data_IF_063218246004
#
_entry.id   IF_063218246004
#
_cell.length_a   1.000
_cell.length_b   1.000
_cell.length_c   1.000
_cell.angle_alpha   90.00
_cell.angle_beta   90.00
_cell.angle_gamma   90.00
#
_symmetry.space_group_name_H-M   'P 1'
#
loop_
_entity.id
_entity.type
_entity.pdbx_description
1 polymer ?
#
# COMPACT_ATOMS: atom_id res chain seq x y z
N UNK A 1 -11.39 -11.12 -27.86
CA UNK A 1 -11.90 -12.26 -26.52
C UNK A 1 -10.18 -11.11 -25.79
N UNK A 2 -10.45 -10.46 -25.15
CA UNK A 2 -9.99 -9.36 -24.12
C UNK A 2 -8.88 -10.22 -23.37
N UNK A 3 -7.50 -10.51 -24.08
CA UNK A 3 -6.82 -10.81 -22.90
C UNK A 3 -7.22 -10.09 -21.57
N UNK A 4 -7.69 -10.61 -20.59
CA UNK A 4 -7.57 -10.42 -19.19
C UNK A 4 -6.43 -10.09 -18.38
N UNK A 5 -6.07 -8.69 -18.09
CA UNK A 5 -4.86 -8.25 -17.57
C UNK A 5 -4.23 -9.41 -16.64
N UNK A 6 -3.54 -9.95 -16.92
CA UNK A 6 -2.96 -11.11 -16.02
C UNK A 6 -1.55 -10.45 -15.36
N UNK A 7 -1.71 -9.59 -14.73
CA UNK A 7 -1.16 -8.98 -13.79
C UNK A 7 -1.41 -9.69 -12.40
N UNK A 8 -0.10 -10.33 -12.28
CA UNK A 8 0.05 -11.72 -11.53
C UNK A 8 -0.93 -11.36 -10.27
N UNK A 9 -2.20 -12.46 -10.90
CA UNK A 9 -2.67 -13.10 -9.68
C UNK A 9 -3.52 -12.22 -8.26
N UNK A 10 -4.32 -12.17 -8.94
CA UNK A 10 -5.44 -11.31 -8.10
C UNK A 10 -6.39 -10.66 -8.67
N UNK A 11 -7.82 -10.70 -8.62
CA UNK A 11 -8.67 -9.74 -9.01
C UNK A 11 -8.73 -8.83 -8.25
N UNK A 12 -7.87 -7.90 -9.20
CA UNK A 12 -7.80 -6.30 -9.29
C UNK A 12 -9.39 -5.87 -8.08
N UNK A 13 -10.43 -6.12 -9.03
CA UNK A 13 -11.68 -5.75 -8.59
C UNK A 13 -11.94 -6.41 -7.46
N UNK A 14 -11.49 -7.43 -6.78
CA UNK A 14 -11.67 -7.71 -5.49
C UNK A 14 -10.64 -7.16 -4.51
N UNK A 15 -9.32 -7.12 -4.77
CA UNK A 15 -8.35 -6.08 -4.17
C UNK A 15 -8.70 -5.12 -3.76
N UNK A 16 -9.40 -4.17 -5.12
CA UNK A 16 -9.99 -2.91 -3.94
C UNK A 16 -10.87 -2.70 -3.31
N UNK A 17 -11.79 -4.06 -3.59
CA UNK A 17 -13.03 -3.95 -2.60
C UNK A 17 -12.28 -4.42 -1.14
N UNK A 18 -11.32 -5.12 -0.99
CA UNK A 18 -10.56 -5.62 0.15
C UNK A 18 -9.91 -4.43 0.70
N UNK A 19 -9.38 -3.52 -0.47
CA UNK A 19 -8.66 -2.56 0.56
C UNK A 19 -9.04 -1.28 0.71
N UNK A 20 -10.61 -0.97 0.19
CA UNK A 20 -11.60 0.04 0.67
C UNK A 20 -11.84 0.12 2.06
N UNK A 21 -11.74 -0.76 3.07
CA UNK A 21 -12.27 -0.60 4.17
C UNK A 21 -10.96 0.22 5.02
N UNK A 22 -9.72 -0.30 4.28
CA UNK A 22 -8.47 -0.17 5.16
C UNK A 22 -8.04 1.40 4.77
N UNK A 23 -8.42 2.05 3.75
CA UNK A 23 -8.63 3.44 3.04
C UNK A 23 -9.48 4.39 3.55
N UNK A 24 -10.42 3.59 4.06
CA UNK A 24 -12.01 4.55 4.82
C UNK A 24 -11.15 4.63 6.31
N UNK A 25 -10.59 3.57 6.65
CA UNK A 25 -10.55 3.99 8.03
C UNK A 25 -9.65 4.67 8.15
N UNK A 26 -8.38 5.12 6.91
CA UNK A 26 -7.33 5.70 7.04
C UNK A 26 -8.10 7.38 6.62
N UNK A 27 -8.47 7.62 6.30
CA UNK A 27 -9.59 8.84 5.44
C UNK A 27 -10.16 9.12 6.46
N UNK A 28 -11.08 8.69 7.97
CA UNK A 28 -11.29 8.74 8.66
C UNK A 28 -10.46 9.47 9.99
N UNK A 29 -9.73 8.41 10.21
CA UNK A 29 -8.54 8.47 11.16
C UNK A 29 -7.50 9.81 10.70
N UNK A 30 -7.29 10.28 9.83
CA UNK A 30 -6.69 11.19 9.13
C UNK A 30 -7.42 12.81 9.82
N UNK A 31 -8.53 13.10 9.87
CA UNK A 31 -9.38 14.32 10.87
C UNK A 31 -9.07 14.10 12.21
N UNK A 32 -8.97 13.05 13.25
CA UNK A 32 -8.34 12.67 14.45
C UNK A 32 -6.78 12.99 14.60
N UNK A 33 -5.98 12.10 13.80
CA UNK A 33 -4.64 12.14 13.70
C UNK A 33 -3.77 13.37 13.53
N UNK A 34 -4.21 14.30 12.63
CA UNK A 34 -3.92 15.38 12.19
C UNK A 34 -2.82 15.40 11.47
N UNK A 35 -2.26 13.89 11.11
CA UNK A 35 -1.40 13.74 9.85
C UNK A 35 -1.73 13.17 8.62
N UNK A 36 -0.97 13.77 7.75
CA UNK A 36 -1.56 12.63 6.67
C UNK A 36 -0.02 12.00 6.16
N UNK A 37 -0.31 10.74 5.63
CA UNK A 37 0.87 10.21 4.92
C UNK A 37 1.70 10.68 4.09
N UNK A 38 2.77 10.53 3.78
CA UNK A 38 3.66 11.56 2.94
C UNK A 38 3.18 11.24 1.35
N UNK A 39 3.07 9.70 1.34
CA UNK A 39 2.11 9.64 -0.77
C UNK A 39 1.10 9.78 -0.95
N UNK A 40 0.25 10.20 0.83
CA UNK A 40 -1.07 11.00 0.15
C UNK A 40 -1.25 11.94 -0.62
N UNK A 41 -0.77 12.03 -1.63
CA UNK A 41 -0.81 13.49 -2.57
C UNK A 41 -2.21 13.63 -2.73
N UNK A 42 -3.25 13.20 -3.21
CA UNK A 42 -5.05 13.13 -3.02
C UNK A 42 -5.39 13.62 -1.92
N UNK A 43 -5.15 13.68 -0.78
CA UNK A 43 -6.03 13.57 1.13
C UNK A 43 -5.38 15.11 1.17
N UNK A 44 -4.13 15.52 0.86
CA UNK A 44 -3.09 16.42 0.82
C UNK A 44 -3.65 17.67 0.13
N UNK A 45 -3.95 17.72 -1.01
CA UNK A 45 -4.83 18.47 -1.98
C UNK A 45 -6.00 18.86 -1.73
N UNK A 46 -6.72 17.53 -1.44
CA UNK A 46 -8.09 17.59 -1.14
C UNK A 46 -8.23 18.95 0.49
N UNK A 47 -7.46 18.47 1.23
CA UNK A 47 -7.69 19.32 2.77
C UNK A 47 -6.59 20.96 2.36
N UNK A 48 -6.11 20.87 1.42
CA UNK A 48 -5.55 22.63 1.06
C UNK A 48 -6.63 23.23 0.26
N UNK A 49 -7.09 22.35 -0.27
CA UNK A 49 -8.13 23.22 -1.37
C UNK A 49 -9.27 23.63 -0.79
N UNK A 50 -10.11 22.38 0.00
CA UNK A 50 -11.35 22.49 0.35
C UNK A 50 -11.35 23.11 2.11
N UNK A 51 -10.57 23.10 2.70
CA UNK A 51 -10.22 24.17 3.52
C UNK A 51 -10.89 24.14 5.00
N UNK A 52 -12.08 23.23 4.84
CA UNK A 52 -13.02 22.75 5.70
C UNK A 52 -13.52 21.16 6.27
N UNK A 53 -12.95 20.90 7.20
CA UNK A 53 -13.14 19.60 7.94
C UNK A 53 -14.53 18.98 6.77
N UNK A 54 -15.87 19.90 7.63
CA UNK A 54 -16.91 19.50 7.10
C UNK A 54 -17.29 19.29 5.34
N UNK A 55 -16.51 19.48 4.25
CA UNK A 55 -16.71 19.94 3.30
C UNK A 55 -15.74 18.79 3.03
N UNK A 56 -14.48 18.21 3.26
CA UNK A 56 -13.69 17.37 3.60
C UNK A 56 -14.70 15.63 4.09
N UNK A 57 -15.11 15.83 4.91
CA UNK A 57 -16.18 14.41 4.85
C UNK A 57 -17.15 14.37 3.79
N UNK A 58 -17.78 15.38 3.65
CA UNK A 58 -18.48 15.49 2.63
C UNK A 58 -18.08 14.84 1.01
N UNK A 59 -17.11 14.96 0.78
CA UNK A 59 -16.64 14.62 -0.36
C UNK A 59 -16.07 12.88 -0.59
N UNK A 60 -15.56 12.71 1.07
CA UNK A 60 -15.40 11.69 1.03
C UNK A 60 -16.47 10.60 1.54
N UNK A 61 -17.27 10.85 1.88
CA UNK A 61 -18.56 10.41 2.01
C UNK A 61 -19.13 10.31 1.00
N UNK A 62 -19.05 10.96 -0.11
CA UNK A 62 -20.03 10.70 -1.77
C UNK A 62 -18.91 9.36 -2.14
N UNK A 63 -17.72 9.77 -2.51
CA UNK A 63 -16.46 8.89 -2.58
C UNK A 63 -16.97 7.44 -2.37
N UNK A 64 -17.46 7.23 -0.59
CA UNK A 64 -17.42 6.21 -0.30
C UNK A 64 -18.55 5.42 -0.89
N UNK A 65 -19.73 6.16 -1.20
CA UNK A 65 -20.91 6.04 -1.67
C UNK A 65 -20.81 5.53 -3.03
N UNK A 66 -20.30 6.43 -3.90
CA UNK A 66 -19.74 6.13 -5.22
C UNK A 66 -19.44 5.02 -5.41
N UNK A 67 -18.07 4.26 -4.42
CA UNK A 67 -17.73 2.75 -4.24
C UNK A 67 -18.87 1.69 -3.72
N UNK A 68 -19.44 2.04 -3.01
CA UNK A 68 -20.48 0.81 -2.82
C UNK A 68 -21.55 1.29 -3.36
N UNK A 69 -22.03 1.80 -4.60
CA UNK A 69 -22.48 1.76 -5.45
C UNK A 69 -21.54 0.82 -6.91
N UNK A 70 -20.74 1.27 -6.89
CA UNK A 70 -20.21 0.28 -7.87
C UNK A 70 -19.84 -1.06 -7.33
N UNK A 71 -19.58 -1.62 -5.66
CA UNK A 71 -19.65 -2.93 -5.38
C UNK A 71 -20.57 -3.63 -5.57
N UNK A 72 -22.07 -2.95 -5.42
CA UNK A 72 -22.86 -3.15 -5.94
C UNK A 72 -23.65 -3.67 -7.37
N UNK A 73 -23.17 -3.10 -8.16
CA UNK A 73 -23.34 -2.97 -9.33
C UNK A 73 -22.29 -4.29 -10.07
N UNK A 74 -20.96 -4.20 -9.81
CA UNK A 74 -20.27 -5.27 -10.13
C UNK A 74 -20.02 -6.43 -9.42
N UNK A 75 -21.78 -6.92 -8.34
CA UNK A 75 -22.00 -8.02 -7.84
C UNK A 75 -20.69 -8.66 -6.82
N UNK A 76 -20.08 -7.49 -6.33
CA UNK A 76 -18.75 -8.15 -5.48
C UNK A 76 -18.66 -7.57 -4.05
N UNK A 77 -20.09 -7.52 -3.03
CA UNK A 77 -20.64 -7.84 -1.79
C UNK A 77 -19.69 -8.85 -1.39
N UNK A 78 -19.64 -10.34 -2.23
CA UNK A 78 -19.67 -11.42 -1.54
C UNK A 78 -17.85 -11.28 -1.00
N UNK A 79 -17.04 -10.23 -1.71
CA UNK A 79 -15.86 -10.34 -0.89
C UNK A 79 -15.37 -10.07 0.03
N UNK A 80 -16.10 -9.20 0.59
CA UNK A 80 -16.46 -8.81 1.93
C UNK A 80 -16.78 -9.79 2.92
N UNK A 81 -17.10 -10.92 2.79
CA UNK A 81 -17.15 -12.11 3.78
C UNK A 81 -15.91 -12.52 4.11
N UNK A 82 -16.30 -12.81 5.65
CA UNK A 82 -15.07 -13.14 6.62
C UNK A 82 -14.57 -14.27 6.07
N UNK A 83 -14.80 -15.42 5.22
CA UNK A 83 -14.21 -16.43 4.57
C UNK A 83 -13.34 -16.07 3.73
N UNK A 84 -13.48 -14.44 2.87
CA UNK A 84 -12.52 -14.35 2.29
C UNK A 84 -11.38 -12.78 2.73
N UNK A 85 -12.14 -12.30 3.63
CA UNK A 85 -11.26 -11.22 3.94
C UNK A 85 -10.05 -12.08 5.40
N UNK A 86 -10.62 -13.34 5.65
CA UNK A 86 -10.01 -13.66 7.06
C UNK A 86 -8.61 -14.06 6.29
N UNK A 87 -8.00 -15.47 5.54
CA UNK A 87 -6.88 -15.72 5.09
C UNK A 87 -6.65 -14.65 4.27
N UNK A 88 -7.00 -13.59 3.24
CA UNK A 88 -6.03 -12.55 3.24
C UNK A 88 -5.35 -11.24 4.21
N UNK A 89 -5.99 -11.40 5.67
CA UNK A 89 -5.15 -10.59 6.72
C UNK A 89 -4.49 -11.53 7.29
N UNK A 90 -4.89 -12.86 7.43
CA UNK A 90 -3.84 -13.82 7.74
C UNK A 90 -2.59 -14.67 7.55
N UNK A 91 -2.40 -14.19 6.06
CA UNK A 91 -1.55 -14.77 5.20
C UNK A 91 -0.65 -13.11 5.49
N UNK A 92 -0.94 -11.97 4.75
CA UNK A 92 -1.17 -10.96 5.06
C UNK A 92 0.43 -10.96 6.40
N UNK A 93 -0.47 -10.75 7.83
CA UNK A 93 0.23 -11.04 8.89
C UNK A 93 1.53 -11.82 9.32
N UNK A 94 1.28 -13.06 8.20
CA UNK A 94 2.52 -14.02 8.48
C UNK A 94 3.43 -13.37 7.72
N UNK A 95 3.33 -12.64 6.40
CA UNK A 95 4.36 -11.53 5.67
C UNK A 95 5.12 -10.60 6.18
N UNK A 96 4.08 -10.23 6.88
CA UNK A 96 5.03 -8.92 7.68
C UNK A 96 5.09 -8.88 9.00
N UNK A 97 5.04 -10.36 9.73
CA UNK A 97 5.56 -10.78 11.08
C UNK A 97 7.22 -11.14 10.21
N UNK A 98 7.05 -12.48 9.63
CA UNK A 98 8.64 -13.34 8.35
C UNK A 98 8.89 -12.07 8.08
N UNK A 99 8.89 -11.05 7.45
CA UNK A 99 9.70 -9.99 6.54
C UNK A 99 10.32 -8.81 7.56
N UNK A 100 9.34 -8.35 8.90
CA UNK A 100 9.76 -7.54 9.71
C UNK A 100 11.36 -8.54 10.77
N UNK A 101 11.11 -9.90 10.66
CA UNK A 101 12.06 -10.49 11.59
C UNK A 101 13.23 -10.81 10.39
N UNK A 102 12.95 -11.21 9.03
CA UNK A 102 14.05 -11.01 8.03
C UNK A 102 14.86 -9.94 8.04
N UNK A 103 13.86 -9.11 7.72
CA UNK A 103 14.82 -7.47 7.34
C UNK A 103 15.44 -7.16 8.67
N UNK A 104 15.29 -7.45 10.05
CA UNK A 104 16.09 -7.15 11.22
C UNK A 104 16.81 -8.33 12.14
N UNK A 105 16.88 -9.26 11.17
CA UNK A 105 18.16 -10.92 11.02
C UNK A 105 19.45 -9.88 10.02
N UNK A 106 18.94 -9.53 8.55
CA UNK A 106 20.04 -8.56 7.85
C UNK A 106 20.54 -7.52 8.45
N UNK A 107 19.79 -6.54 8.69
CA UNK A 107 20.12 -5.13 9.56
C UNK A 107 20.42 -5.14 10.83
N UNK A 108 20.24 -6.30 11.71
CA UNK A 108 20.59 -6.23 13.17
C UNK A 108 20.36 -4.67 13.65
N UNK A 109 19.38 -4.27 13.94
CA UNK A 109 18.74 -3.62 14.84
C UNK A 109 17.04 -3.61 15.09
N UNK A 110 16.86 -3.22 16.24
CA UNK A 110 15.34 -2.99 16.96
C UNK A 110 14.78 -1.54 17.08
N UNK A 111 13.89 -1.08 16.76
CA UNK A 111 13.68 -0.12 17.31
C UNK A 111 12.46 0.06 17.95
N UNK A 112 12.55 0.33 19.15
CA UNK A 112 11.44 0.16 20.11
C UNK A 112 10.40 1.97 20.13
N UNK A 113 9.36 1.39 19.78
CA UNK A 113 7.93 2.66 19.46
C UNK A 113 7.46 2.52 20.42
N UNK A 114 6.64 2.96 21.13
CA UNK A 114 4.60 2.80 21.99
C UNK A 114 4.02 3.37 20.70
N UNK A 115 2.86 2.04 19.93
CA UNK A 115 1.57 2.88 19.50
C UNK A 115 0.75 3.63 19.87
N UNK A 116 0.73 4.70 19.19
CA UNK A 116 -0.28 5.32 19.32
C UNK A 116 -1.61 5.58 18.42
N UNK A 117 -2.70 6.14 18.60
CA UNK A 117 -3.37 6.32 17.34
C UNK A 117 -2.84 6.51 15.97
N UNK A 118 -1.55 8.08 16.06
CA UNK A 118 -1.34 8.58 15.24
C UNK A 118 -0.42 7.45 14.13
N UNK A 119 0.10 7.09 14.97
CA UNK A 119 0.62 5.69 14.45
C UNK A 119 -0.04 4.44 13.47
N UNK A 120 -1.29 4.32 13.65
CA UNK A 120 -2.59 3.11 13.40
C UNK A 120 -2.65 4.10 11.89
N UNK A 121 -2.80 5.47 12.12
CA UNK A 121 -3.16 5.58 10.80
C UNK A 121 -2.26 5.98 9.90
N UNK A 122 -0.86 6.55 10.03
CA UNK A 122 0.02 6.42 9.46
C UNK A 122 0.70 5.35 8.96
N UNK A 123 0.18 3.93 9.42
CA UNK A 123 0.42 2.73 8.90
C UNK A 123 -0.87 2.33 7.87
N UNK A 124 -1.72 2.68 8.16
CA UNK A 124 -3.10 2.46 7.54
C UNK A 124 -2.72 2.94 5.67
N UNK A 125 -1.92 4.68 6.35
CA UNK A 125 -2.06 4.94 5.13
C UNK A 125 -0.93 4.98 4.48
N UNK A 126 0.50 4.48 5.05
CA UNK A 126 1.10 3.92 4.12
C UNK A 126 0.81 2.99 3.32
N UNK A 127 0.55 2.03 4.14
CA UNK A 127 -0.35 0.76 3.69
C UNK A 127 -1.04 0.86 1.97
N UNK A 128 -2.07 1.63 2.38
CA UNK A 128 -2.99 1.72 0.89
C UNK A 128 -1.86 2.65 0.07
N UNK A 129 -1.64 4.02 0.27
CA UNK A 129 -0.97 5.01 -0.91
C UNK A 129 -0.02 4.80 -1.48
N UNK A 130 1.19 4.03 -0.31
CA UNK A 130 2.15 3.69 -1.19
C UNK A 130 2.47 2.78 -2.29
N UNK A 131 1.78 1.21 -1.35
CA UNK A 131 0.93 0.35 -2.65
C UNK A 131 0.09 1.45 -3.74
N UNK A 132 -0.31 1.91 -3.69
CA UNK A 132 -1.03 2.35 -4.75
C UNK A 132 -0.19 2.94 -5.99
N UNK A 133 1.28 4.18 -5.51
CA UNK A 133 1.49 4.96 -6.55
C UNK A 133 2.97 3.65 -6.41
N UNK A 134 3.74 2.86 -5.54
CA UNK A 134 4.86 2.15 -5.91
C UNK A 134 4.53 0.56 -6.81
N UNK A 135 3.11 0.14 -6.38
CA UNK A 135 2.70 -1.07 -7.19
C UNK A 135 2.01 -1.11 -8.24
N UNK A 136 1.04 -0.77 -7.40
CA UNK A 136 -0.37 -0.61 -9.14
C UNK A 136 0.14 0.90 -9.87
N UNK A 137 0.32 1.64 -9.46
CA UNK A 137 0.81 2.82 -10.28
C UNK A 137 2.55 2.51 -11.40
N UNK A 138 3.29 2.71 -10.34
CA UNK A 138 4.95 2.54 -11.29
C UNK A 138 5.11 0.96 -11.48
N UNK A 139 5.30 -0.23 -10.68
CA UNK A 139 5.62 -1.32 -10.92
C UNK A 139 4.59 -1.93 -11.98
N UNK A 140 3.30 -1.50 -11.87
CA UNK A 140 2.31 -2.28 -13.01
C UNK A 140 2.50 -1.54 -14.67
N UNK A 141 2.67 0.18 -14.31
CA UNK A 141 3.34 0.67 -15.40
C UNK A 141 4.04 0.45 -16.47
N UNK A 142 5.34 0.12 -15.35
CA UNK A 142 6.35 -0.39 -16.24
C UNK A 142 6.74 -1.81 -16.57
N UNK A 143 5.92 -2.62 -15.83
CA UNK A 143 5.45 -4.26 -16.82
C UNK A 143 4.98 -3.88 -17.98
N UNK A 144 4.00 -3.31 -17.81
CA UNK A 144 2.78 -3.12 -19.07
C UNK A 144 3.81 -2.30 -20.51
N UNK A 145 4.62 -0.96 -19.88
CA UNK A 145 5.21 -0.25 -20.96
C UNK A 145 6.78 -1.66 -21.45
N UNK A 146 7.08 -1.89 -20.71
CA UNK A 146 8.26 -3.17 -21.37
C UNK A 146 7.53 -4.34 -21.76
N UNK A 147 6.60 -4.77 -21.50
CA UNK A 147 5.32 -5.97 -22.24
C UNK A 147 5.10 -5.44 -23.66
N UNK A 148 4.91 -4.23 -23.83
CA UNK A 148 4.40 -3.17 -25.03
C UNK A 148 5.73 -3.59 -26.19
N UNK A 149 6.92 -2.98 -25.40
CA UNK A 149 7.82 -3.11 -26.40
C UNK A 149 8.95 -4.38 -26.46
N UNK A 150 7.79 -5.66 -26.19
CA UNK A 150 8.34 -7.22 -26.84
C UNK A 150 9.31 -7.62 -25.79
N UNK A 151 9.68 -7.02 -24.53
CA UNK A 151 10.00 -7.78 -23.17
C UNK A 151 9.27 -9.09 -22.23
N UNK A 152 10.24 -10.17 -22.53
CA UNK A 152 10.10 -11.00 -21.76
C UNK A 152 9.32 -10.82 -20.16
N UNK A 153 7.44 -11.20 -19.94
CA UNK A 153 6.78 -11.08 -18.77
C UNK A 153 8.04 -11.45 -17.90
N UNK A 154 8.62 -12.55 -17.41
CA UNK A 154 9.62 -12.43 -16.51
C UNK A 154 10.93 -11.66 -16.17
N UNK A 155 11.38 -10.84 -17.25
CA UNK A 155 12.10 -10.21 -17.56
C UNK A 155 11.52 -8.60 -17.29
N UNK A 156 10.69 -8.29 -17.66
CA UNK A 156 10.19 -7.42 -17.10
C UNK A 156 9.41 -6.71 -16.02
N UNK A 157 8.75 -8.18 -15.04
CA UNK A 157 8.35 -7.66 -14.25
C UNK A 157 10.15 -8.13 -12.95
N UNK A 158 11.19 -8.72 -13.21
CA UNK A 158 12.23 -8.89 -12.46
C UNK A 158 12.59 -6.94 -12.20
N UNK A 159 12.85 -6.24 -13.96
CA UNK A 159 13.30 -5.19 -13.90
C UNK A 159 12.05 -4.26 -13.22
N UNK A 160 10.98 -4.34 -13.48
CA UNK A 160 10.04 -3.40 -12.61
C UNK A 160 10.70 -3.30 -11.26
N UNK A 161 10.41 -4.98 -10.76
CA UNK A 161 10.31 -5.00 -9.07
C UNK A 161 12.20 -4.33 -8.57
N UNK A 162 12.79 -4.49 -9.28
CA UNK A 162 14.48 -3.88 -8.89
C UNK A 162 14.95 -2.28 -9.62
N UNK A 163 13.71 -2.14 -10.24
CA UNK A 163 13.39 -0.58 -10.27
C UNK A 163 12.66 0.55 -9.04
N UNK A 164 11.83 -0.07 -9.22
CA UNK A 164 10.77 -0.11 -8.04
C UNK A 164 11.12 0.22 -6.49
N UNK A 165 11.97 -0.81 -6.37
CA UNK A 165 12.12 -1.00 -4.63
C UNK A 165 12.93 0.33 -3.99
N UNK A 166 14.20 0.49 -4.72
CA UNK A 166 14.62 1.78 -5.07
C UNK A 166 14.05 3.22 -4.57
N UNK A 167 13.50 3.47 -5.65
CA UNK A 167 12.30 4.49 -5.88
C UNK A 167 11.81 4.64 -4.55
N UNK A 168 10.75 3.35 -4.09
CA UNK A 168 10.12 3.80 -3.02
C UNK A 168 11.08 3.87 -2.00
N UNK A 169 12.13 3.46 -1.73
CA UNK A 169 13.04 3.92 -0.56
C UNK A 169 13.55 5.29 -0.63
N UNK A 170 13.73 5.78 -1.42
CA UNK A 170 14.15 7.02 -2.11
C UNK A 170 13.14 8.25 -1.72
N UNK A 171 12.11 7.81 -2.39
CA UNK A 171 10.61 8.45 -1.63
C UNK A 171 10.56 8.74 -0.48
N UNK A 172 11.21 7.78 0.82
CA UNK A 172 11.09 8.47 2.07
C UNK A 172 12.34 9.19 2.89
N UNK A 173 13.20 9.56 1.88
CA UNK A 173 13.82 11.16 2.10
C UNK A 173 13.77 12.05 1.21
N UNK A 174 12.79 12.21 0.61
CA UNK A 174 12.43 13.29 -0.57
C UNK A 174 11.33 14.22 0.34
N UNK A 175 11.25 15.40 0.01
CA UNK A 175 10.56 16.55 0.77
C UNK A 175 10.73 17.40 1.89
N UNK A 176 9.50 17.83 2.29
CA UNK A 176 10.33 19.10 3.60
C UNK A 176 10.04 18.11 5.02
N UNK A 177 9.08 16.61 5.04
CA UNK A 177 9.38 15.61 5.84
C UNK A 177 9.95 14.53 5.56
N UNK A 178 11.05 14.17 4.87
CA UNK A 178 11.87 13.39 4.44
C UNK A 178 12.98 13.10 5.38
N UNK A 179 13.07 11.45 5.77
CA UNK A 179 13.82 11.39 6.66
C UNK A 179 15.64 11.21 6.01
N UNK A 180 16.48 11.69 7.43
CA UNK A 180 17.90 12.03 6.93
C UNK A 180 18.27 10.97 6.46
N UNK A 181 19.50 11.14 4.89
CA UNK A 181 19.55 9.43 4.08
C UNK A 181 20.36 9.13 5.28
N UNK A 182 20.60 7.75 4.82
CA UNK A 182 21.59 6.72 5.64
C UNK A 182 21.34 5.59 4.46
N UNK A 183 22.95 4.96 4.82
CA UNK A 183 22.67 3.48 3.62
C UNK A 183 22.10 2.54 4.47
N UNK A 184 21.60 2.59 5.63
CA UNK A 184 20.80 1.34 6.45
C UNK A 184 19.33 1.76 5.98
N UNK A 185 18.88 2.76 6.38
CA UNK A 185 17.75 2.84 6.07
C UNK A 185 17.66 3.34 4.65
N UNK A 186 18.12 3.59 3.62
CA UNK A 186 18.14 3.20 2.30
C UNK A 186 17.73 1.59 2.25
N UNK A 187 18.86 0.79 2.49
CA UNK A 187 18.88 -0.34 2.51
C UNK A 187 17.46 -1.45 2.88
N UNK A 188 17.22 -0.71 3.99
CA UNK A 188 16.22 -1.49 4.90
C UNK A 188 14.65 -1.03 3.97
N UNK A 189 14.28 -0.70 3.62
CA UNK A 189 13.15 0.64 2.64
C UNK A 189 13.37 -0.36 1.34
N UNK A 190 14.42 -0.48 0.69
CA UNK A 190 14.34 -1.24 -0.47
C UNK A 190 14.18 -2.70 -0.89
N UNK A 191 15.09 -3.51 0.46
CA UNK A 191 14.62 -4.92 1.06
C UNK A 191 12.97 -5.06 1.24
N UNK A 192 12.02 -3.90 2.41
CA UNK A 192 11.08 -3.79 2.00
C UNK A 192 10.18 -3.66 0.90
N UNK A 193 10.93 -2.90 0.01
CA UNK A 193 10.35 -2.74 -1.26
C UNK A 193 10.18 -3.51 -2.55
N UNK A 194 11.13 -4.67 -2.15
CA UNK A 194 11.07 -5.83 -3.04
C UNK A 194 10.18 -6.61 -2.35
N UNK A 195 10.09 -6.79 -1.06
CA UNK A 195 8.82 -7.60 -0.54
C UNK A 195 7.73 -7.35 -0.91
N UNK A 196 7.03 -6.36 -0.81
CA UNK A 196 6.03 -5.82 -0.72
C UNK A 196 5.53 -5.59 -2.38
N UNK A 197 6.74 -5.62 -3.42
CA UNK A 197 6.78 -5.61 -5.09
C UNK A 197 6.50 -7.21 -5.30
N UNK A 198 7.72 -8.07 -4.36
CA UNK A 198 7.19 -10.06 -4.80
C UNK A 198 5.29 -10.23 -4.15
N UNK A 199 4.99 -9.85 -3.14
CA UNK A 199 4.13 -10.10 -2.88
C UNK A 199 2.53 -9.53 -3.43
N UNK A 200 3.03 -8.06 -4.08
CA UNK A 200 2.18 -7.53 -5.03
C UNK A 200 2.03 -8.46 -6.48
N UNK A 201 2.95 -8.40 -6.71
CA UNK A 201 2.77 -9.70 -7.70
C UNK A 201 2.74 -11.34 -7.92
N UNK A 202 2.86 -11.87 -7.10
CA UNK A 202 2.86 -13.65 -6.60
C UNK A 202 1.48 -13.49 -6.29
N UNK A 203 0.73 -12.53 -5.21
CA UNK A 203 -0.84 -12.80 -4.53
C UNK A 203 -1.28 -11.44 -4.80
N UNK A 204 -1.60 -10.37 -4.39
CA UNK A 204 -2.21 -9.10 -4.89
C UNK A 204 -1.98 -7.65 -3.93
N UNK A 205 -2.78 -6.87 -4.75
CA UNK A 205 -2.42 -5.41 -4.23
C UNK A 205 -3.14 -5.78 -2.86
N UNK A 206 -4.45 -6.49 -2.42
CA UNK A 206 -4.69 -6.73 -1.09
C UNK A 206 -3.87 -7.17 -0.48
N UNK A 207 -3.20 -8.33 -0.58
CA UNK A 207 -2.18 -8.82 0.17
C UNK A 207 -0.96 -7.37 1.11
N UNK A 208 -0.40 -6.96 -0.50
CA UNK A 208 0.65 -6.05 0.09
C UNK A 208 0.23 -4.84 0.44
N UNK A 209 -0.85 -3.99 0.53
CA UNK A 209 -1.30 -3.32 1.52
C UNK A 209 -1.87 -4.13 3.25
N UNK A 210 -2.51 -4.89 2.77
CA UNK A 210 -2.42 -5.38 4.24
C UNK A 210 -1.14 -5.68 4.66
N UNK A 211 -0.35 -6.49 4.50
CA UNK A 211 0.92 -6.88 4.96
C UNK A 211 1.98 -5.68 5.13
N UNK A 212 1.89 -4.60 4.46
CA UNK A 212 2.66 -3.10 4.33
C UNK A 212 2.23 -2.30 5.63
N UNK A 213 0.53 -2.56 5.56
CA UNK A 213 -0.02 -1.80 6.99
C UNK A 213 0.44 -2.56 8.11
N UNK A 214 0.37 -3.78 8.23
CA UNK A 214 0.73 -4.83 10.04
C UNK A 214 2.30 -4.77 9.81
N UNK A 215 3.02 -4.80 8.74
CA UNK A 215 4.77 -4.22 8.97
C UNK A 215 4.91 -3.22 10.02
N UNK A 216 4.20 -2.26 9.09
CA UNK A 216 4.58 -0.87 10.20
C UNK A 216 4.26 -0.64 11.37
N UNK A 217 3.21 -1.41 11.31
CA UNK A 217 2.51 -1.63 12.92
C UNK A 217 3.49 -2.45 13.74
N UNK A 218 4.31 -3.80 13.14
CA UNK A 218 4.79 -4.40 13.55
C UNK A 218 6.00 -3.82 14.09
N UNK A 219 6.57 -3.00 12.84
CA UNK A 219 7.82 -2.50 13.28
C UNK A 219 8.00 -1.39 14.62
N UNK A 220 6.98 -0.60 14.66
CA UNK A 220 6.48 0.40 15.41
C UNK A 220 6.12 -0.21 16.82
N UNK A 221 6.04 -1.38 17.46
CA UNK A 221 5.70 -2.11 18.13
C UNK A 221 7.17 -2.47 18.95
N UNK A 222 7.92 -2.59 18.12
CA UNK A 222 9.54 -3.32 18.67
C UNK A 222 10.20 -2.17 18.99
#
# INVERSE_FOLDING_TARGET
>A
MSERYDAGHGDLEASLVLVFPVLLAYEIGVLFAGRVNGADVVTRALYATLGSRTLYLLVHAAIAAMFLVWIRRAKRWDTLRLEIVAPVVLEALIYALTLGAAITLVLSKTLGMAIGGATVVSALGAGVHEELVFRLGLMAAMVTFLRGGGTERKVAVAIALLFSAPLFALAHHAGANGEPFTWHSFAFRTLAGLAFGAIFWFRSLAHAVYAHALYDLVVAWN
#
